data_IF_895219237102
#
_entry.id   IF_895219237102
#
_cell.length_a   1.000
_cell.length_b   1.000
_cell.length_c   1.000
_cell.angle_alpha   90.00
_cell.angle_beta   90.00
_cell.angle_gamma   90.00
#
_symmetry.space_group_name_H-M   'P 1'
#
loop_
_entity.id
_entity.type
_entity.pdbx_description
1 polymer ?
#
# COMPACT_ATOMS: atom_id res chain seq x y z
N UNK A 1 13.73 13.73 -38.16
CA UNK A 1 15.16 13.44 -38.23
C UNK A 1 15.78 13.38 -36.44
N UNK A 2 15.89 13.91 -35.62
CA UNK A 2 15.95 14.09 -34.66
C UNK A 2 14.83 13.36 -33.51
N UNK A 3 13.35 13.95 -34.24
CA UNK A 3 12.18 13.58 -33.22
C UNK A 3 12.08 11.95 -33.48
N UNK A 4 12.37 11.36 -34.64
CA UNK A 4 11.85 10.06 -34.78
C UNK A 4 13.32 8.97 -34.39
N UNK A 5 14.01 9.84 -34.17
CA UNK A 5 15.35 9.27 -33.50
C UNK A 5 14.70 9.03 -31.39
N UNK A 6 14.12 10.15 -31.35
CA UNK A 6 13.88 10.12 -29.92
C UNK A 6 13.01 9.31 -29.68
N UNK A 7 11.90 9.08 -30.75
CA UNK A 7 10.94 7.97 -30.16
C UNK A 7 11.14 6.29 -30.57
N UNK A 8 12.11 6.10 -31.39
CA UNK A 8 12.74 4.82 -31.10
C UNK A 8 13.54 4.58 -29.86
N UNK A 9 14.36 5.69 -29.50
CA UNK A 9 15.24 5.54 -28.39
C UNK A 9 13.96 5.13 -27.00
N UNK A 10 12.80 5.81 -27.32
CA UNK A 10 11.44 5.99 -26.26
C UNK A 10 11.40 4.47 -25.89
N UNK A 11 10.44 4.07 -26.90
CA UNK A 11 10.30 2.76 -26.95
C UNK A 11 11.26 1.67 -26.45
N UNK A 12 12.18 1.58 -26.59
CA UNK A 12 13.74 1.14 -26.11
C UNK A 12 13.91 1.54 -25.14
N UNK A 13 13.63 2.49 -24.41
CA UNK A 13 13.56 2.71 -22.90
C UNK A 13 12.95 2.12 -22.11
N UNK A 14 11.15 2.14 -22.75
CA UNK A 14 10.24 1.80 -21.86
C UNK A 14 10.20 -0.01 -21.86
N UNK A 15 11.07 -0.65 -22.89
CA UNK A 15 11.33 -2.11 -23.10
C UNK A 15 12.34 -2.72 -22.01
N UNK A 16 12.81 -1.56 -21.48
CA UNK A 16 14.41 -1.86 -20.80
C UNK A 16 14.17 -2.60 -19.66
N UNK A 17 15.00 -3.72 -19.58
CA UNK A 17 14.73 -3.56 -17.88
C UNK A 17 16.28 -3.92 -16.90
N UNK A 18 17.02 -3.51 -18.05
CA UNK A 18 18.20 -3.20 -17.23
C UNK A 18 18.72 -2.18 -16.78
N UNK A 19 19.27 -1.86 -15.85
CA UNK A 19 20.15 -0.69 -15.55
C UNK A 19 21.33 0.15 -15.92
N UNK A 20 22.13 -0.65 -16.94
CA UNK A 20 23.02 0.10 -17.42
C UNK A 20 22.59 0.58 -19.27
N UNK A 21 21.46 -0.35 -19.54
CA UNK A 21 20.85 -0.55 -20.67
C UNK A 21 20.07 1.05 -20.54
N UNK A 22 19.06 0.87 -19.49
CA UNK A 22 18.59 2.41 -19.16
C UNK A 22 18.95 3.38 -19.29
N UNK A 23 20.25 3.93 -18.41
CA UNK A 23 21.29 4.31 -18.46
C UNK A 23 21.69 5.31 -20.05
N UNK A 24 22.31 4.26 -20.29
CA UNK A 24 22.47 4.60 -21.65
C UNK A 24 22.07 5.08 -22.85
N UNK A 25 20.35 4.57 -22.82
CA UNK A 25 19.42 5.39 -23.77
C UNK A 25 18.94 6.71 -23.47
N UNK A 26 18.61 6.21 -21.84
CA UNK A 26 18.25 7.87 -21.38
C UNK A 26 19.64 9.25 -21.83
N UNK A 27 20.88 8.83 -21.45
CA UNK A 27 21.67 9.67 -21.65
C UNK A 27 21.93 9.52 -23.62
N UNK A 28 21.70 8.75 -24.36
CA UNK A 28 21.81 9.38 -25.91
C UNK A 28 20.16 10.02 -26.05
N UNK A 29 18.98 9.97 -25.21
CA UNK A 29 17.81 11.02 -25.43
C UNK A 29 18.36 12.13 -25.41
N UNK A 30 19.17 12.46 -23.76
CA UNK A 30 19.40 13.76 -23.19
C UNK A 30 20.71 14.31 -23.49
N UNK A 31 21.26 13.79 -25.24
CA UNK A 31 22.35 14.37 -25.52
C UNK A 31 21.13 15.26 -26.93
N UNK A 32 20.30 14.60 -27.73
CA UNK A 32 19.14 15.07 -28.30
C UNK A 32 18.29 16.35 -27.92
N UNK A 33 17.82 15.85 -26.39
CA UNK A 33 16.78 16.68 -25.74
C UNK A 33 17.22 16.93 -24.35
N UNK A 34 17.99 17.44 -23.77
CA UNK A 34 18.05 17.95 -22.42
C UNK A 34 17.48 18.02 -21.74
N UNK A 35 16.00 18.33 -21.91
CA UNK A 35 15.28 18.61 -21.10
C UNK A 35 13.98 17.17 -20.88
N UNK A 36 14.40 16.48 -21.76
CA UNK A 36 13.50 15.14 -21.86
C UNK A 36 12.70 14.41 -20.61
N UNK A 37 12.07 14.45 -20.26
CA UNK A 37 11.55 14.17 -19.20
C UNK A 37 11.26 12.69 -18.67
N UNK A 38 11.07 12.08 -19.72
CA UNK A 38 11.20 10.23 -19.70
C UNK A 38 12.65 10.14 -19.44
N UNK A 39 13.53 10.73 -20.13
CA UNK A 39 14.78 10.20 -19.79
C UNK A 39 15.44 10.57 -18.53
N UNK A 40 14.58 11.41 -17.99
CA UNK A 40 15.20 12.48 -16.76
C UNK A 40 14.42 11.72 -15.63
N UNK A 41 13.12 11.22 -15.75
CA UNK A 41 12.71 10.27 -14.82
C UNK A 41 13.73 8.88 -14.42
N UNK A 42 13.80 8.42 -15.72
CA UNK A 42 14.25 7.27 -15.88
C UNK A 42 16.08 7.10 -15.10
N UNK A 43 16.70 8.10 -15.24
CA UNK A 43 17.96 8.16 -14.55
C UNK A 43 17.88 8.64 -13.44
N UNK A 44 16.86 9.07 -12.56
CA UNK A 44 16.38 9.16 -11.24
C UNK A 44 15.93 8.10 -10.60
N UNK A 45 15.22 7.44 -11.27
CA UNK A 45 14.92 6.03 -10.92
C UNK A 45 16.08 5.06 -10.69
N UNK A 46 17.06 5.60 -11.58
CA UNK A 46 18.24 4.19 -11.10
C UNK A 46 19.31 4.86 -9.97
N UNK A 47 18.84 5.85 -9.13
CA UNK A 47 19.79 6.56 -8.00
C UNK A 47 19.62 5.94 -7.40
N UNK A 48 20.32 5.51 -5.69
CA UNK A 48 20.08 4.95 -4.80
C UNK A 48 19.51 5.93 -3.59
N UNK A 49 18.59 5.80 -3.19
CA UNK A 49 17.98 6.12 -2.22
C UNK A 49 18.08 7.60 -1.54
N UNK A 50 19.85 8.01 -1.23
CA UNK A 50 20.44 8.92 -0.47
C UNK A 50 20.51 9.89 -1.57
N UNK A 51 20.89 9.93 -2.98
CA UNK A 51 21.16 10.44 -4.20
C UNK A 51 19.57 11.21 -4.26
N UNK A 52 18.75 9.78 -4.59
CA UNK A 52 17.53 10.53 -4.82
C UNK A 52 16.58 10.88 -4.24
N UNK A 53 17.14 11.07 -3.03
CA UNK A 53 16.01 12.28 -1.84
C UNK A 53 17.01 13.41 -1.87
N UNK A 54 17.80 13.80 -2.28
CA UNK A 54 18.46 15.16 -2.37
C UNK A 54 18.70 15.77 -4.00
N UNK A 55 17.78 15.15 -4.95
CA UNK A 55 17.50 15.23 -5.97
C UNK A 55 16.30 15.18 -6.75
N UNK A 56 15.07 15.23 -5.40
CA UNK A 56 13.96 15.66 -5.94
C UNK A 56 13.55 16.46 -6.85
N UNK A 57 14.19 17.79 -6.45
CA UNK A 57 13.92 18.82 -7.66
C UNK A 57 14.47 17.96 -9.08
N UNK A 58 15.08 17.45 -9.02
CA UNK A 58 15.19 16.97 -10.49
C UNK A 58 14.01 16.30 -11.57
N UNK A 59 12.80 15.79 -10.22
CA UNK A 59 11.86 15.31 -10.74
C UNK A 59 10.70 15.95 -10.45
N UNK A 60 10.94 17.29 -10.22
CA UNK A 60 9.40 17.79 -9.84
C UNK A 60 10.01 19.19 -11.21
N UNK A 61 10.93 19.11 -11.69
CA UNK A 61 11.38 20.03 -12.92
C UNK A 61 11.03 19.08 -14.33
N UNK A 62 11.19 17.78 -14.04
CA UNK A 62 10.77 16.72 -15.03
C UNK A 62 9.50 16.57 -14.82
N UNK A 63 8.57 16.47 -13.96
CA UNK A 63 7.01 17.01 -14.25
C UNK A 63 6.41 17.69 -14.50
N UNK A 64 7.09 19.15 -14.33
CA UNK A 64 6.84 20.17 -14.96
C UNK A 64 6.88 20.22 -16.29
N UNK A 65 8.08 19.26 -16.87
CA UNK A 65 8.26 19.72 -18.27
C UNK A 65 7.13 18.50 -18.93
N UNK A 66 6.79 17.61 -18.39
CA UNK A 66 5.69 17.07 -19.13
C UNK A 66 4.19 17.25 -18.99
N UNK A 67 4.19 18.48 -17.82
CA UNK A 67 2.50 19.11 -17.83
C UNK A 67 2.86 19.99 -19.57
N UNK A 68 3.82 20.66 -19.14
CA UNK A 68 4.17 21.89 -20.04
C UNK A 68 4.39 21.17 -21.63
N UNK A 69 5.20 20.09 -21.87
CA UNK A 69 5.00 19.48 -23.38
C UNK A 69 3.51 18.71 -24.12
N UNK A 70 2.46 18.48 -22.45
CA UNK A 70 1.17 17.48 -23.03
C UNK A 70 0.40 18.98 -23.12
N UNK A 71 0.73 20.11 -22.90
CA UNK A 71 -0.15 21.38 -22.58
C UNK A 71 -1.01 21.09 -22.00
N UNK A 72 -1.12 20.10 -20.45
CA UNK A 72 -1.67 20.23 -19.15
C UNK A 72 -1.91 19.00 -18.98
N UNK A 73 -2.36 18.67 -17.50
CA UNK A 73 -2.46 17.24 -16.69
C UNK A 73 -3.43 16.24 -17.96
N UNK A 74 -2.57 15.33 -17.60
CA UNK A 74 -3.38 13.75 -18.79
C UNK A 74 -4.74 13.70 -17.63
N UNK A 75 -5.72 13.50 -18.43
CA UNK A 75 -7.06 13.03 -17.62
C UNK A 75 -7.13 11.99 -17.37
N UNK A 76 -6.21 10.85 -17.21
CA UNK A 76 -5.52 9.41 -16.17
C UNK A 76 -5.22 8.71 -17.56
N UNK A 77 -4.70 7.48 -17.12
CA UNK A 77 -3.91 6.08 -17.28
C UNK A 77 -4.03 6.28 -18.93
N UNK A 78 -4.98 6.31 -19.36
CA UNK A 78 -5.58 6.36 -20.62
C UNK A 78 -5.34 7.26 -22.18
N UNK A 79 -4.45 8.12 -21.24
CA UNK A 79 -4.77 9.20 -22.25
C UNK A 79 -3.22 8.87 -23.40
N UNK A 80 -3.60 9.00 -24.24
CA UNK A 80 -2.81 8.87 -26.07
C UNK A 80 -1.63 9.29 -25.90
N UNK A 81 -1.43 10.07 -24.63
CA UNK A 81 0.22 11.32 -25.30
C UNK A 81 0.97 10.07 -24.68
N UNK A 82 2.21 9.96 -25.35
CA UNK A 82 3.40 9.06 -24.97
C UNK A 82 4.05 9.50 -24.01
N UNK A 83 3.79 10.91 -23.47
CA UNK A 83 4.65 10.99 -21.99
C UNK A 83 3.45 11.01 -20.95
N UNK A 84 2.46 10.29 -20.94
CA UNK A 84 1.13 10.24 -20.06
C UNK A 84 1.89 8.70 -18.65
N UNK A 85 2.90 7.70 -19.13
CA UNK A 85 3.32 6.89 -18.44
C UNK A 85 4.33 7.89 -17.63
N UNK A 86 4.90 8.18 -18.28
CA UNK A 86 6.14 8.93 -17.46
C UNK A 86 5.23 10.35 -16.31
N UNK A 87 4.48 10.78 -16.85
CA UNK A 87 3.51 11.80 -15.53
C UNK A 87 3.33 10.95 -14.53
N UNK A 88 2.40 9.64 -14.48
CA UNK A 88 2.26 8.74 -13.82
C UNK A 88 3.98 8.31 -12.72
N UNK A 89 4.53 7.88 -13.24
CA UNK A 89 6.16 7.84 -12.76
C UNK A 89 6.42 8.33 -11.69
N UNK A 90 6.91 10.03 -12.67
CA UNK A 90 6.85 10.91 -11.92
C UNK A 90 6.30 11.39 -10.56
N UNK A 91 4.78 11.08 -11.24
CA UNK A 91 3.98 11.80 -9.27
C UNK A 91 4.22 10.16 -8.39
N UNK A 92 4.53 9.46 -9.18
CA UNK A 92 4.40 7.89 -7.73
C UNK A 92 5.73 8.79 -7.13
N UNK A 93 6.98 8.57 -8.02
CA UNK A 93 8.51 8.84 -7.46
C UNK A 93 8.55 10.10 -6.42
N UNK A 94 7.84 10.83 -6.33
CA UNK A 94 7.67 12.39 -5.94
C UNK A 94 6.57 12.31 -4.44
N UNK A 95 5.30 11.72 -4.58
CA UNK A 95 5.12 11.27 -3.51
C UNK A 95 5.78 10.53 -2.63
N UNK A 96 6.42 9.39 -3.03
CA UNK A 96 7.15 8.47 -2.27
C UNK A 96 8.40 9.10 -1.42
N UNK A 97 9.06 9.84 -2.32
CA UNK A 97 10.42 10.64 -2.33
C UNK A 97 9.66 12.01 -1.19
N UNK A 98 9.01 12.58 -1.15
CA UNK A 98 8.78 13.85 -0.20
C UNK A 98 7.83 12.98 0.91
N UNK A 99 7.02 11.36 0.99
CA UNK A 99 6.98 10.75 2.00
C UNK A 99 8.32 10.68 2.86
N UNK A 100 9.48 10.30 2.52
CA UNK A 100 10.60 9.63 2.58
C UNK A 100 11.12 11.36 4.00
N UNK A 101 11.26 12.16 2.90
CA UNK A 101 11.53 13.40 3.57
C UNK A 101 10.50 13.92 4.49
N UNK A 102 9.74 13.54 5.05
CA UNK A 102 8.62 13.96 6.27
C UNK A 102 7.63 15.29 5.20
N UNK A 103 7.90 15.54 4.45
CA UNK A 103 6.96 16.98 3.45
C UNK A 103 5.50 16.37 3.14
N UNK A 104 5.08 15.24 4.42
CA UNK A 104 3.61 14.90 4.31
C UNK A 104 2.74 15.81 3.53
N UNK A 105 2.49 16.97 3.82
CA UNK A 105 1.54 18.02 2.38
C UNK A 105 1.99 17.62 1.56
N UNK A 106 3.40 17.42 1.10
CA UNK A 106 3.28 17.35 -0.74
C UNK A 106 3.64 15.92 -1.12
N UNK A 107 3.50 15.49 -0.19
CA UNK A 107 3.42 13.91 -0.50
C UNK A 107 2.03 13.39 -0.74
N UNK A 108 0.90 13.84 0.18
CA UNK A 108 -0.57 13.82 0.58
C UNK A 108 -1.04 14.53 -1.20
N UNK A 109 -0.61 15.85 -1.27
CA UNK A 109 -0.79 16.16 -2.75
C UNK A 109 -0.42 15.53 -3.53
N UNK A 110 0.57 15.00 -4.16
CA UNK A 110 1.12 13.96 -5.11
C UNK A 110 0.25 12.57 -5.14
N UNK A 111 -0.07 12.14 -4.21
CA UNK A 111 -0.87 10.74 -4.29
C UNK A 111 -1.77 10.67 -4.04
N UNK A 112 -2.66 11.98 -3.62
CA UNK A 112 -3.95 12.52 -4.43
C UNK A 112 -3.83 12.51 -6.17
N UNK A 113 -3.28 13.74 -6.64
CA UNK A 113 -2.80 13.60 -8.09
C UNK A 113 -2.46 11.96 -8.49
N UNK A 114 -2.43 11.14 -8.28
CA UNK A 114 -2.01 10.11 -8.32
C UNK A 114 -3.03 9.15 -8.38
N UNK A 115 -4.22 8.97 -7.39
CA UNK A 115 -5.32 8.67 -7.14
C UNK A 115 -6.04 9.12 -8.30
N UNK A 116 -6.10 10.53 -8.46
CA UNK A 116 -7.22 10.63 -9.69
C UNK A 116 -6.84 10.44 -10.75
N UNK A 117 -5.33 10.45 -11.13
CA UNK A 117 -4.84 9.68 -12.61
C UNK A 117 -4.71 8.82 -12.79
N UNK A 118 -4.88 7.39 -11.64
CA UNK A 118 -5.52 6.12 -12.12
C UNK A 118 -6.57 5.58 -10.64
N UNK A 119 -7.91 5.79 -10.83
CA UNK A 119 -8.45 5.86 -9.65
C UNK A 119 -9.07 4.01 -9.58
N UNK A 120 -8.70 3.44 -10.08
CA UNK A 120 -8.92 1.71 -10.83
C UNK A 120 -7.59 1.44 -10.24
N UNK A 121 -6.38 2.05 -9.64
CA UNK A 121 -5.16 1.73 -9.46
C UNK A 121 -4.41 0.56 -10.01
N UNK A 122 -4.66 0.41 -11.51
CA UNK A 122 -4.02 -0.50 -12.63
C UNK A 122 -2.88 -0.71 -12.56
N UNK A 123 -2.06 0.70 -12.31
CA UNK A 123 -0.45 0.87 -12.92
C UNK A 123 0.31 1.31 -11.41
N UNK A 124 -0.36 1.94 -10.82
CA UNK A 124 -0.01 3.05 -9.40
C UNK A 124 -0.62 2.81 -8.27
N UNK A 125 0.69 2.44 -7.17
CA UNK A 125 -0.19 2.47 -6.17
C UNK A 125 -0.37 3.50 -5.02
N UNK A 126 -1.89 3.97 -5.28
CA UNK A 126 -1.84 5.78 -5.51
C UNK A 126 -2.53 5.73 -4.16
N UNK A 127 -3.29 4.81 -3.47
CA UNK A 127 -3.63 4.58 -1.98
C UNK A 127 -2.80 4.50 -1.16
N UNK A 128 -2.22 3.44 -1.72
CA UNK A 128 -1.11 2.83 -0.49
C UNK A 128 -0.06 4.55 -0.24
N UNK A 129 0.36 4.94 -0.84
CA UNK A 129 1.43 6.63 -0.62
C UNK A 129 0.05 7.28 0.05
N UNK A 130 -0.78 7.41 -0.23
CA UNK A 130 -1.99 8.12 0.38
C UNK A 130 -1.75 7.59 1.94
N UNK A 131 -2.53 6.90 2.31
CA UNK A 131 -3.10 6.52 3.56
C UNK A 131 -1.72 5.89 4.44
N UNK A 132 -0.75 5.58 4.06
CA UNK A 132 0.98 5.59 4.57
C UNK A 132 1.21 7.27 5.13
N UNK A 133 0.75 7.99 4.21
CA UNK A 133 1.21 9.65 4.54
C UNK A 133 0.15 10.27 5.36
N UNK A 134 -0.80 10.04 5.36
CA UNK A 134 -1.89 10.63 6.16
C UNK A 134 -2.11 9.42 7.88
N UNK A 135 -1.40 8.62 7.68
CA UNK A 135 -1.21 7.38 8.86
C UNK A 135 0.10 8.45 9.75
N UNK A 136 0.93 8.53 8.79
CA UNK A 136 2.18 9.61 9.50
C UNK A 136 1.97 11.04 10.00
N UNK A 137 1.24 11.58 9.35
CA UNK A 137 0.82 13.13 9.66
C UNK A 137 -0.47 12.82 10.85
N UNK A 138 -0.67 11.11 11.55
CA UNK A 138 -1.57 11.36 12.64
C UNK A 138 -3.06 12.20 12.41
N UNK A 139 -3.52 12.42 10.91
CA UNK A 139 -4.54 12.99 10.75
C UNK A 139 -5.86 12.13 10.74
N UNK A 140 -6.46 11.51 11.74
CA UNK A 140 -7.66 10.58 11.73
C UNK A 140 -8.76 11.01 10.81
N UNK A 141 -8.98 12.05 11.15
CA UNK A 141 -10.65 12.66 10.76
C UNK A 141 -10.45 12.67 9.43
N UNK A 142 -9.03 12.95 8.70
CA UNK A 142 -8.99 12.85 7.80
C UNK A 142 -8.91 12.03 6.52
N UNK A 143 -7.94 10.81 7.19
CA UNK A 143 -8.56 9.18 7.18
C UNK A 143 -9.55 8.77 7.00
N UNK A 144 -10.64 9.01 7.89
CA UNK A 144 -12.05 8.80 8.08
C UNK A 144 -12.88 9.41 6.95
N UNK A 145 -12.76 10.24 6.40
CA UNK A 145 -13.17 11.46 5.46
C UNK A 145 -12.56 10.92 3.56
N UNK A 146 -11.58 10.86 3.87
CA UNK A 146 -10.97 10.16 2.73
C UNK A 146 -11.49 8.89 2.31
N UNK A 147 -11.51 7.61 3.45
CA UNK A 147 -11.87 6.51 3.25
C UNK A 147 -13.43 6.25 2.46
N UNK A 148 -13.75 7.21 3.23
CA UNK A 148 -15.57 7.46 3.39
C UNK A 148 -15.85 8.12 1.62
N UNK A 149 -14.99 8.84 1.00
CA UNK A 149 -15.33 9.29 0.04
C UNK A 149 -14.58 8.81 -1.16
N UNK A 150 -13.86 7.25 -0.67
CA UNK A 150 -12.97 6.78 -1.77
C UNK A 150 -14.12 5.62 -2.42
N UNK A 151 -14.17 5.47 -3.51
CA UNK A 151 -15.12 4.27 -4.91
C UNK A 151 -14.87 2.91 -4.72
N UNK A 152 -13.50 2.71 -3.92
CA UNK A 152 -12.71 1.57 -3.75
C UNK A 152 -11.64 1.20 -2.35
N UNK A 153 -12.49 0.25 -1.79
CA UNK A 153 -11.93 -0.42 -0.92
C UNK A 153 -10.39 -1.04 -1.05
N UNK A 154 -9.62 -0.28 -0.58
CA UNK A 154 -8.17 -0.61 -0.77
C UNK A 154 -7.82 -1.33 0.53
N UNK A 155 -6.84 -2.25 0.76
CA UNK A 155 -6.39 -3.21 2.19
C UNK A 155 -5.48 -1.96 2.62
N UNK A 156 -4.94 -1.09 1.61
CA UNK A 156 -3.79 0.47 2.77
C UNK A 156 -5.20 1.25 3.64
N UNK A 157 -6.21 1.84 2.54
CA UNK A 157 -7.34 2.80 3.19
C UNK A 157 -8.05 1.84 4.59
N UNK A 158 -8.51 0.28 4.51
CA UNK A 158 -8.68 0.05 5.14
C UNK A 158 -8.30 -0.37 6.48
N UNK A 159 -6.95 -1.05 6.18
CA UNK A 159 -5.90 -0.66 7.83
C UNK A 159 -6.03 0.78 8.33
N UNK A 160 -5.77 1.56 7.76
CA UNK A 160 -5.91 3.13 7.96
C UNK A 160 -7.15 3.81 8.66
N UNK A 161 -8.36 3.35 8.28
CA UNK A 161 -9.82 3.53 8.91
C UNK A 161 -9.22 2.81 10.06
N UNK A 162 -9.13 1.36 10.21
CA UNK A 162 -9.39 0.68 11.65
C UNK A 162 -8.48 1.03 12.58
N UNK A 163 -7.14 1.92 12.22
CA UNK A 163 -6.40 2.51 12.61
C UNK A 163 -6.74 4.10 13.36
N UNK A 164 -7.38 4.41 12.74
CA UNK A 164 -8.13 5.78 12.94
C UNK A 164 -9.08 5.86 13.78
N UNK A 165 -10.00 4.54 13.87
CA UNK A 165 -10.65 4.55 14.88
C UNK A 165 -10.29 4.20 15.53
N UNK A 166 -9.40 3.27 16.15
CA UNK A 166 -8.28 2.60 17.11
C UNK A 166 -8.22 3.85 17.72
N UNK A 167 -7.04 5.18 17.16
CA UNK A 167 -6.84 6.19 17.52
C UNK A 167 -7.76 7.27 18.28
N UNK A 168 -8.74 7.19 17.85
CA UNK A 168 -10.33 8.35 18.10
C UNK A 168 -10.61 7.29 19.11
N UNK A 169 -10.68 6.41 19.90
CA UNK A 169 -11.51 5.64 20.93
C UNK A 169 -12.79 5.67 20.51
N UNK A 170 -12.97 4.88 18.98
CA UNK A 170 -14.20 4.54 18.28
C UNK A 170 -15.33 3.89 19.58
N UNK A 171 -16.17 3.41 19.18
CA UNK A 171 -16.81 2.70 19.84
C UNK A 171 -16.24 0.77 19.18
N UNK A 172 -16.05 0.50 20.40
CA UNK A 172 -15.44 -0.69 20.14
C UNK A 172 -16.54 -1.61 19.21
N UNK A 173 -17.28 -1.57 18.81
CA UNK A 173 -18.12 -2.66 18.11
C UNK A 173 -17.79 -1.73 16.18
N UNK A 174 -17.43 -0.68 16.41
CA UNK A 174 -16.92 -0.06 14.93
C UNK A 174 -15.60 -0.23 15.00
N UNK A 175 -14.75 -0.36 15.87
CA UNK A 175 -13.40 -0.45 15.78
C UNK A 175 -13.13 -1.97 15.71
N UNK A 176 -13.83 -3.06 16.06
CA UNK A 176 -13.76 -4.36 15.34
C UNK A 176 -14.08 -4.65 14.18
N UNK A 177 -15.26 -4.22 13.51
CA UNK A 177 -15.99 -3.99 12.25
C UNK A 177 -14.62 -3.70 11.53
N UNK A 178 -14.35 -2.34 11.61
CA UNK A 178 -13.28 -2.12 10.41
C UNK A 178 -11.80 -2.76 10.62
N UNK A 179 -11.32 -3.42 11.65
CA UNK A 179 -10.34 -4.44 11.72
C UNK A 179 -10.66 -5.40 10.81
N UNK A 180 -11.78 -6.24 10.83
CA UNK A 180 -12.37 -7.36 10.39
C UNK A 180 -12.37 -6.97 8.74
N UNK A 181 -13.43 -6.01 8.41
CA UNK A 181 -13.17 -5.63 7.21
C UNK A 181 -11.77 -5.62 7.00
N UNK A 182 -10.78 -4.99 6.91
CA UNK A 182 -9.24 -4.81 6.49
C UNK A 182 -8.74 -6.05 6.63
N UNK A 183 -8.77 -6.99 7.42
CA UNK A 183 -8.20 -8.73 7.12
C UNK A 183 -9.29 -9.13 6.06
N UNK A 184 -10.32 -8.47 5.33
CA UNK A 184 -11.22 -9.47 5.05
C UNK A 184 -10.54 -9.46 3.10
N UNK A 185 -10.16 -8.00 3.23
CA UNK A 185 -9.52 -7.05 1.80
C UNK A 185 -7.79 -7.66 1.33
N UNK A 186 -7.45 -8.18 2.67
CA UNK A 186 -6.16 -8.67 2.70
C UNK A 186 -5.94 -9.85 3.65
N UNK A 187 -6.38 -11.00 3.72
CA UNK A 187 -6.24 -12.26 4.77
C UNK A 187 -4.66 -12.62 5.30
N UNK A 188 -3.67 -12.58 4.12
CA UNK A 188 -2.32 -13.07 4.51
C UNK A 188 -1.45 -11.65 4.69
N UNK A 189 -1.84 -10.44 4.69
CA UNK A 189 -1.11 -9.33 4.91
C UNK A 189 -1.16 -9.03 6.71
N UNK A 190 -1.98 -9.24 7.39
CA UNK A 190 -1.26 -8.94 8.43
C UNK A 190 -0.12 -10.52 9.30
N UNK A 191 -0.42 -11.31 8.92
CA UNK A 191 0.75 -12.28 8.79
C UNK A 191 2.02 -12.12 8.21
N UNK A 192 2.00 -11.46 7.11
CA UNK A 192 3.66 -10.84 6.82
C UNK A 192 4.03 -9.17 7.31
N UNK A 193 2.92 -8.84 7.96
CA UNK A 193 3.54 -7.42 8.92
C UNK A 193 4.07 -7.74 10.19
N UNK A 194 3.53 -9.27 11.02
CA UNK A 194 3.90 -9.67 11.86
C UNK A 194 4.92 -10.56 12.06
N UNK A 195 5.35 -10.91 10.83
CA UNK A 195 6.24 -11.84 10.60
C UNK A 195 5.92 -13.50 10.91
N UNK A 196 4.43 -13.66 10.97
CA UNK A 196 4.19 -14.56 11.37
C UNK A 196 3.95 -16.05 10.49
N UNK A 197 4.04 -16.10 9.11
CA UNK A 197 3.82 -16.71 7.97
C UNK A 197 5.57 -16.57 7.63
N UNK A 198 5.95 -17.84 7.08
CA UNK A 198 7.33 -18.13 6.68
C UNK A 198 6.99 -17.67 5.15
N UNK A 199 8.25 -16.96 4.46
CA UNK A 199 7.95 -15.94 3.42
C UNK A 199 8.13 -17.79 2.37
N UNK A 200 7.52 -17.42 1.59
CA UNK A 200 7.31 -18.18 0.43
C UNK A 200 8.97 -18.04 -0.61
N UNK A 201 10.02 -18.99 -0.50
CA UNK A 201 11.46 -19.54 -0.85
C UNK A 201 11.05 -19.04 -2.54
N UNK A 202 10.19 -19.19 -3.23
CA UNK A 202 10.06 -18.62 -4.64
C UNK A 202 8.66 -18.50 -5.33
N UNK A 203 7.86 -17.62 -5.09
CA UNK A 203 6.82 -17.38 -5.69
C UNK A 203 6.84 -15.94 -6.65
N UNK A 204 7.49 -15.36 -7.51
CA UNK A 204 7.64 -14.17 -8.33
C UNK A 204 6.16 -13.39 -8.46
N UNK A 205 5.34 -12.39 -7.79
CA UNK A 205 4.43 -11.71 -8.36
C UNK A 205 3.41 -11.19 -7.25
N UNK A 206 2.66 -12.23 -6.65
CA UNK A 206 1.57 -11.72 -5.53
C UNK A 206 1.76 -11.78 -4.53
N UNK A 207 3.30 -12.29 -4.05
CA UNK A 207 3.55 -12.10 -2.63
C UNK A 207 4.32 -11.24 -2.71
N UNK A 208 5.00 -10.15 -4.18
CA UNK A 208 5.64 -8.69 -3.80
C UNK A 208 4.42 -7.52 -3.65
N UNK A 209 3.73 -7.83 -4.22
CA UNK A 209 2.82 -6.72 -3.67
C UNK A 209 2.08 -6.57 -2.17
N UNK A 210 1.93 -7.90 -1.38
CA UNK A 210 1.71 -7.95 0.10
C UNK A 210 2.61 -7.67 0.78
N UNK A 211 4.27 -7.97 0.17
CA UNK A 211 5.19 -7.79 1.13
C UNK A 211 5.50 -6.47 0.67
N UNK A 212 5.23 -5.17 -0.29
CA UNK A 212 5.52 -3.86 -0.34
C UNK A 212 4.52 -3.63 0.90
N UNK A 213 2.94 -3.53 0.62
CA UNK A 213 1.82 -3.75 1.85
C UNK A 213 2.56 -3.77 3.44
N UNK A 214 2.99 -5.09 3.54
CA UNK A 214 3.15 -5.30 5.01
C UNK A 214 4.41 -3.90 5.04
N UNK A 215 5.55 -3.83 4.45
CA UNK A 215 6.60 -2.98 4.64
C UNK A 215 6.21 -1.75 5.09
N UNK A 216 4.84 -1.16 4.12
CA UNK A 216 4.78 0.45 4.26
C UNK A 216 3.45 0.34 5.55
N UNK A 217 2.92 -0.59 6.09
CA UNK A 217 1.79 -0.78 7.19
C UNK A 217 2.43 -1.15 8.38
N UNK A 218 3.69 -1.79 8.71
CA UNK A 218 4.55 -2.44 9.58
C UNK A 218 4.26 -1.63 11.12
N UNK A 219 5.09 -0.17 10.54
CA UNK A 219 5.43 0.52 11.57
C UNK A 219 4.18 1.84 12.13
N UNK A 220 3.52 1.75 11.21
CA UNK A 220 2.45 2.09 11.62
C UNK A 220 1.14 1.34 12.86
N UNK A 221 0.99 0.28 12.16
CA UNK A 221 0.58 -0.98 13.09
C UNK A 221 1.65 -1.28 14.99
N UNK A 222 2.62 -1.20 14.83
CA UNK A 222 3.10 -1.24 16.01
C UNK A 222 3.67 0.09 16.53
N UNK A 223 2.91 0.98 16.45
CA UNK A 223 3.21 2.51 16.59
C UNK A 223 2.91 2.74 18.18
N UNK A 224 1.82 1.99 18.84
CA UNK A 224 1.47 1.93 19.84
C UNK A 224 0.53 0.94 20.46
N UNK A 225 0.73 0.60 22.11
CA UNK A 225 -0.03 -0.32 22.48
C UNK A 225 -1.48 -0.86 22.13
N UNK A 226 -1.99 0.14 22.01
CA UNK A 226 -3.51 0.25 21.62
C UNK A 226 -3.89 -0.77 20.19
N UNK A 227 -2.98 -0.13 19.21
CA UNK A 227 -3.19 -0.55 17.72
C UNK A 227 -2.87 -2.12 17.85
N UNK A 228 -1.82 -2.11 18.58
CA UNK A 228 -1.37 -3.72 18.73
C UNK A 228 -2.10 -4.54 18.96
N UNK A 229 -2.79 -4.20 20.71
CA UNK A 229 -3.85 -5.48 20.92
C UNK A 229 -5.05 -5.48 19.67
N UNK A 230 -5.51 -4.40 18.68
CA UNK A 230 -6.86 -4.74 18.46
C UNK A 230 -6.16 -5.79 17.29
N UNK A 231 -5.38 -5.56 16.47
CA UNK A 231 -4.66 -6.01 15.08
C UNK A 231 -3.67 -7.26 15.57
N UNK A 232 -3.34 -7.71 16.74
CA UNK A 232 -2.35 -8.48 16.63
C UNK A 232 -3.55 -10.06 17.57
N UNK A 233 -4.54 -9.47 18.08
CA UNK A 233 -5.24 -10.53 18.71
C UNK A 233 -6.08 -10.69 17.37
N UNK A 234 -6.58 -10.04 16.41
CA UNK A 234 -7.27 -10.22 15.35
C UNK A 234 -6.59 -11.47 14.40
N UNK A 235 -4.61 -10.74 14.52
CA UNK A 235 -4.10 -11.72 14.13
C UNK A 235 -4.17 -13.05 14.19
N UNK A 236 -3.77 -13.42 15.65
CA UNK A 236 -3.91 -14.56 16.35
C UNK A 236 -5.07 -15.38 16.46
N UNK A 237 -6.61 -14.73 16.80
CA UNK A 237 -7.83 -15.27 16.45
C UNK A 237 -7.72 -15.61 14.65
N UNK A 238 -7.76 -15.05 13.81
CA UNK A 238 -7.60 -15.38 12.41
C UNK A 238 -7.00 -16.73 11.87
N UNK A 239 -5.49 -16.33 12.29
CA UNK A 239 -4.74 -17.44 12.31
C UNK A 239 -4.53 -19.07 12.81
N UNK A 240 -5.20 -19.36 14.22
CA UNK A 240 -5.62 -20.05 14.64
C UNK A 240 -6.73 -21.01 14.34
N UNK A 241 -8.03 -19.93 13.86
CA UNK A 241 -9.47 -20.36 12.53
C UNK A 241 -9.43 -21.28 11.67
N UNK A 242 -8.54 -20.33 10.69
CA UNK A 242 -7.85 -20.84 9.74
C UNK A 242 -6.90 -21.80 9.27
N UNK A 243 -6.07 -22.35 10.47
CA UNK A 243 -4.77 -22.84 10.87
C UNK A 243 -3.73 -22.97 10.48
N UNK A 244 -3.49 -21.34 9.85
CA UNK A 244 -2.25 -21.02 9.54
C UNK A 244 -1.48 -20.81 10.74
N UNK A 245 -2.18 -21.01 11.73
CA UNK A 245 -1.50 -20.64 13.26
C UNK A 245 -1.66 -22.13 14.00
N UNK A 246 -0.87 -22.85 14.82
CA UNK A 246 -1.20 -23.93 15.74
C UNK A 246 -1.21 -23.13 17.25
N UNK A 247 -2.29 -23.79 17.68
CA UNK A 247 -2.22 -23.38 18.85
C UNK A 247 -1.40 -22.85 20.40
N UNK A 248 -0.47 -24.00 19.79
CA UNK A 248 0.92 -23.38 20.43
C UNK A 248 2.59 -22.68 20.07
N UNK A 249 1.98 -21.75 18.66
CA UNK A 249 2.69 -20.88 18.31
C UNK A 249 1.93 -19.78 18.51
N UNK A 250 0.81 -19.75 19.02
CA UNK A 250 0.20 -18.70 19.55
C UNK A 250 -0.03 -18.37 20.71
N UNK A 251 1.45 -18.08 21.24
CA UNK A 251 1.64 -18.13 22.18
C UNK A 251 1.38 -17.12 23.67
N UNK A 252 0.76 -15.71 23.24
CA UNK A 252 0.45 -14.73 24.16
C UNK A 252 -1.47 -15.07 24.05
N UNK A 253 -1.91 -15.91 22.74
CA UNK A 253 -3.83 -15.73 22.58
C UNK A 253 -4.44 -16.19 24.05
N UNK A 254 -4.08 -17.01 24.48
CA UNK A 254 -4.74 -17.57 25.88
C UNK A 254 -4.59 -16.35 27.05
N UNK A 255 -3.54 -15.65 27.14
CA UNK A 255 -3.27 -14.40 28.18
C UNK A 255 -4.08 -13.22 27.68
N UNK A 256 -4.14 -13.05 26.43
CA UNK A 256 -5.12 -11.89 25.64
C UNK A 256 -6.46 -12.37 25.86
N UNK A 257 -7.17 -13.81 25.57
CA UNK A 257 -8.33 -14.07 25.74
C UNK A 257 -8.47 -13.83 27.16
N UNK A 258 -8.04 -13.94 28.44
CA UNK A 258 -8.04 -14.29 29.49
C UNK A 258 -8.39 -12.70 30.28
N UNK A 259 -7.77 -11.76 29.30
CA UNK A 259 -8.07 -10.48 29.84
C UNK A 259 -9.22 -10.27 29.09
N UNK A 260 -9.66 -10.41 27.78
CA UNK A 260 -10.58 -9.79 26.93
C UNK A 260 -11.76 -9.83 27.54
N UNK A 261 -12.42 -9.26 27.75
CA UNK A 261 -14.06 -8.78 27.78
C UNK A 261 -14.79 -10.51 27.24
N UNK A 262 -14.62 -10.72 26.23
CA UNK A 262 -15.24 -12.08 25.15
C UNK A 262 -14.80 -12.92 25.23
N UNK A 263 -13.60 -13.11 26.14
CA UNK A 263 -12.81 -14.09 25.92
C UNK A 263 -13.16 -15.30 25.94
N UNK A 264 -14.22 -15.76 26.55
CA UNK A 264 -15.20 -17.22 26.82
C UNK A 264 -15.85 -17.62 25.69
N UNK A 265 -16.20 -16.25 25.18
CA UNK A 265 -17.04 -16.24 23.76
C UNK A 265 -16.23 -16.88 22.73
N UNK A 266 -14.95 -16.39 22.40
CA UNK A 266 -13.67 -16.72 21.49
C UNK A 266 -13.19 -17.81 21.31
N UNK A 267 -13.01 -18.27 22.95
CA UNK A 267 -12.66 -19.85 23.18
C UNK A 267 -13.24 -21.12 22.82
N UNK A 268 -14.65 -20.49 22.96
CA UNK A 268 -15.58 -21.38 22.18
C UNK A 268 -15.07 -21.65 21.09
N UNK A 269 -15.27 -20.45 20.31
CA UNK A 269 -15.26 -20.51 19.00
C UNK A 269 -13.79 -20.95 18.45
N UNK A 270 -13.23 -20.73 18.87
CA UNK A 270 -11.97 -21.55 18.24
C UNK A 270 -11.51 -23.06 18.41
N UNK A 271 -12.12 -23.44 19.70
CA UNK A 271 -12.71 -24.56 20.15
C UNK A 271 -13.35 -25.57 19.47
N UNK A 272 -14.73 -24.94 19.03
CA UNK A 272 -16.13 -25.88 18.77
C UNK A 272 -16.78 -24.67 17.65
N UNK A 273 -15.73 -23.71 16.98
CA UNK A 273 -16.39 -23.23 16.11
C UNK A 273 -17.58 -23.41 14.76
N UNK A 274 -17.86 -24.45 14.91
CA UNK A 274 -18.79 -25.48 13.61
C UNK A 274 -18.06 -25.96 12.09
N UNK A 275 -18.79 -26.53 11.95
CA UNK A 275 -18.23 -26.70 10.08
C UNK A 275 -17.32 -25.54 9.86
N UNK A 276 -15.92 -25.94 9.24
CA UNK A 276 -15.59 -25.09 8.69
C UNK A 276 -15.26 -25.42 7.04
N UNK A 277 -14.65 -24.91 6.02
CA UNK A 277 -14.78 -25.00 4.74
C UNK A 277 -13.75 -25.61 4.59
N UNK A 278 -13.52 -26.36 3.28
CA UNK A 278 -12.46 -26.51 2.94
C UNK A 278 -11.47 -26.22 2.14
N UNK A 279 -12.10 -24.85 1.34
CA UNK A 279 -11.60 -24.15 0.26
C UNK A 279 -10.90 -22.93 1.23
N UNK A 280 -9.34 -22.51 1.36
CA UNK A 280 -8.39 -21.66 2.07
C UNK A 280 -9.69 -19.97 1.68
N UNK A 281 -9.89 -19.61 0.55
CA UNK A 281 -10.80 -18.40 0.51
C UNK A 281 -11.91 -18.49 1.30
N UNK A 282 -12.74 -19.73 1.04
CA UNK A 282 -13.96 -19.07 1.73
C UNK A 282 -13.71 -19.64 3.33
N UNK A 283 -12.82 -20.37 4.06
CA UNK A 283 -12.08 -20.09 5.35
C UNK A 283 -11.64 -19.01 6.04
N UNK A 284 -11.13 -18.15 5.28
CA UNK A 284 -10.65 -16.65 5.50
C UNK A 284 -12.06 -15.68 6.11
N UNK A 285 -12.90 -15.93 4.72
CA UNK A 285 -14.62 -15.30 5.31
C UNK A 285 -15.44 -16.09 6.15
N UNK A 286 -15.29 -17.48 6.54
CA UNK A 286 -15.83 -17.95 7.54
C UNK A 286 -15.45 -17.32 8.74
N UNK A 287 -14.27 -17.23 8.92
CA UNK A 287 -13.37 -16.88 10.15
C UNK A 287 -13.69 -15.41 11.03
N UNK A 288 -13.50 -14.58 9.57
CA UNK A 288 -14.39 -13.48 9.83
C UNK A 288 -15.41 -12.89 9.94
N UNK A 289 -16.15 -13.84 9.43
CA UNK A 289 -17.91 -13.44 9.70
C UNK A 289 -17.89 -14.69 10.82
N UNK A 290 -17.24 -15.18 11.13
CA UNK A 290 -17.12 -16.04 12.87
C UNK A 290 -16.80 -14.83 13.90
N UNK A 291 -16.27 -14.29 14.03
CA UNK A 291 -15.75 -12.88 14.47
C UNK A 291 -16.25 -11.76 14.56
N UNK A 292 -16.89 -11.67 13.92
CA UNK A 292 -18.00 -10.51 13.58
C UNK A 292 -18.92 -11.01 14.55
N UNK A 293 -19.92 -12.07 14.56
CA UNK A 293 -21.04 -12.37 15.64
C UNK A 293 -20.33 -12.03 16.99
N UNK A 294 -19.02 -12.69 16.97
CA UNK A 294 -18.90 -12.49 18.61
C UNK A 294 -17.90 -11.35 19.12
N UNK A 295 -17.57 -10.17 18.15
CA UNK A 295 -16.92 -9.13 18.56
C UNK A 295 -17.25 -7.78 18.11
N UNK A 296 -18.35 -7.76 17.55
CA UNK A 296 -19.42 -6.68 16.95
C UNK A 296 -20.71 -6.39 17.80
N UNK A 297 -20.88 -7.75 18.41
CA UNK A 297 -22.18 -7.75 19.09
C UNK A 297 -22.19 -7.25 20.64
#
# INVERSE_FOLDING_TARGET
MSDDRIEELLERLYDASDDDEIRSISREILKLDPTHPSARVALWTLKDEEEALRSVGDLEEALDEVIKRMGGRPEGIYDENPLTPTYGEALMHLAAANHSLERYDRAEACARDLVAFDPEEEAFPGRLILYRTLLDKGDWDLILDTYDQDGIDSPAGAHARAIALIEKDAPEGEIWEAVLEAFSLAPDLPFVILGLEALPDDEEGEYDQTFHQAAYLDAPWNSSDDRLVYLYLTALLVGVLTGRLEMDEAEDLEDLLREHPKGEALRRLITFGGPRPDEPSELDQWAIGKLMEVLVD
#
